data_IF_172376107606
#
_entry.id   IF_172376107606
#
_cell.length_a   1.000
_cell.length_b   1.000
_cell.length_c   1.000
_cell.angle_alpha   90.00
_cell.angle_beta   90.00
_cell.angle_gamma   90.00
#
_symmetry.space_group_name_H-M   'P 1'
#
loop_
_entity.id
_entity.type
_entity.pdbx_description
1 polymer ?
#
# COMPACT_ATOMS: atom_id res chain seq x y z
N UNK A 1 -12.83 14.86 12.76
CA UNK A 1 -12.95 14.36 10.94
C UNK A 1 -11.28 13.32 10.95
N UNK A 2 -11.74 12.80 10.01
CA UNK A 2 -10.97 11.43 9.87
C UNK A 2 -10.01 11.77 8.48
N UNK A 3 -10.63 12.35 7.51
CA UNK A 3 -10.05 12.79 6.38
C UNK A 3 -9.10 13.93 6.40
N UNK A 4 -8.01 13.99 5.97
CA UNK A 4 -6.79 14.57 6.05
C UNK A 4 -6.40 14.91 4.95
N UNK A 5 -5.42 15.77 3.96
CA UNK A 5 -5.04 16.44 2.88
C UNK A 5 -3.50 16.81 2.82
N UNK A 6 -2.85 16.25 2.16
CA UNK A 6 -1.35 16.31 2.02
C UNK A 6 -1.05 16.11 1.23
N UNK A 7 -0.85 17.28 0.38
CA UNK A 7 -0.96 17.40 -1.23
C UNK A 7 0.52 17.78 -1.15
N UNK A 8 1.31 18.56 0.16
CA UNK A 8 2.60 19.00 -0.25
C UNK A 8 2.99 18.86 1.24
N UNK A 9 4.38 18.53 1.76
CA UNK A 9 5.25 18.29 2.65
C UNK A 9 4.92 19.32 3.05
N UNK A 10 4.27 19.65 4.57
CA UNK A 10 4.39 20.12 5.41
C UNK A 10 5.27 21.31 5.94
N UNK A 11 6.79 20.68 6.27
CA UNK A 11 8.09 21.10 5.90
C UNK A 11 9.21 19.98 5.61
N UNK A 12 10.09 20.65 4.67
CA UNK A 12 11.19 20.25 4.28
C UNK A 12 11.63 18.28 4.97
N UNK A 13 11.56 18.34 5.89
CA UNK A 13 12.02 17.50 6.55
C UNK A 13 10.37 16.70 7.85
N UNK A 14 9.89 16.91 7.55
CA UNK A 14 8.68 15.71 7.60
C UNK A 14 8.70 14.68 7.18
N UNK A 15 8.30 13.68 8.17
CA UNK A 15 8.13 11.98 8.03
C UNK A 15 6.83 11.70 7.36
N UNK A 16 5.60 12.73 7.58
CA UNK A 16 4.87 12.59 6.11
C UNK A 16 4.77 12.72 4.88
N UNK A 17 4.85 11.63 4.30
CA UNK A 17 4.94 11.76 2.63
C UNK A 17 3.48 12.11 1.70
N UNK A 18 3.70 13.34 1.19
CA UNK A 18 2.57 14.07 0.46
C UNK A 18 1.61 13.30 -0.48
N UNK A 19 0.54 12.84 -0.82
CA UNK A 19 -0.80 12.31 -1.06
C UNK A 19 -0.92 13.54 -2.05
N UNK A 20 -1.35 13.08 -3.44
CA UNK A 20 -2.06 14.00 -4.25
C UNK A 20 -3.70 13.91 -3.86
N UNK A 21 -4.39 13.04 -3.27
CA UNK A 21 -5.67 13.21 -3.00
C UNK A 21 -6.19 13.20 -1.10
N UNK A 22 -6.82 13.69 -0.54
CA UNK A 22 -7.67 13.46 0.36
C UNK A 22 -7.71 12.01 0.55
N UNK A 23 -7.47 11.62 1.94
CA UNK A 23 -7.52 10.36 2.43
C UNK A 23 -8.47 9.95 3.64
N UNK A 24 -8.41 9.37 4.13
CA UNK A 24 -8.82 8.65 5.54
C UNK A 24 -7.86 7.72 6.43
N UNK A 25 -7.76 8.36 7.72
CA UNK A 25 -7.05 7.90 8.48
C UNK A 25 -7.74 7.00 9.37
N UNK A 26 -7.09 6.21 10.47
CA UNK A 26 -7.81 5.19 11.65
C UNK A 26 -8.62 5.73 12.38
N UNK A 27 -7.55 7.33 13.15
CA UNK A 27 -8.25 7.89 13.90
C UNK A 27 -6.99 7.42 15.40
N UNK A 28 -7.50 8.68 16.51
CA UNK A 28 -6.34 8.30 17.88
C UNK A 28 -5.02 8.79 17.16
N UNK A 29 -3.98 8.26 18.05
CA UNK A 29 -2.83 8.35 17.28
C UNK A 29 -2.12 8.48 15.94
N UNK A 30 -2.77 7.42 14.90
CA UNK A 30 -2.69 7.34 13.80
C UNK A 30 -2.61 8.73 12.81
N UNK A 31 -2.15 9.09 12.34
CA UNK A 31 -2.61 10.65 11.44
C UNK A 31 -1.59 9.93 9.83
N UNK A 32 -1.64 8.80 9.37
CA UNK A 32 -1.35 8.92 8.06
C UNK A 32 -2.17 8.33 7.73
N UNK A 33 -2.29 7.51 6.52
CA UNK A 33 -2.86 6.71 5.89
C UNK A 33 -2.39 5.38 6.38
N UNK A 34 -2.79 4.71 6.02
CA UNK A 34 -2.31 2.84 6.30
C UNK A 34 -3.24 1.54 5.21
N UNK A 35 -2.47 0.70 4.72
CA UNK A 35 -2.60 0.23 3.65
C UNK A 35 -3.65 -0.63 3.82
N UNK A 36 -4.04 -1.47 4.64
CA UNK A 36 -4.40 -3.17 4.70
C UNK A 36 -5.88 -2.24 5.43
N UNK A 37 -5.49 -1.34 6.40
CA UNK A 37 -7.15 -0.85 7.07
C UNK A 37 -7.76 0.11 6.33
N UNK A 38 -7.22 0.59 4.97
CA UNK A 38 -8.29 1.35 4.18
C UNK A 38 -9.16 0.66 3.46
N UNK A 39 -8.81 -0.42 3.13
CA UNK A 39 -9.65 -1.45 2.30
C UNK A 39 -11.14 -1.46 3.40
N UNK A 40 -10.82 -2.01 4.22
CA UNK A 40 -12.34 -1.98 5.55
C UNK A 40 -12.69 -0.75 5.60
N UNK A 41 -12.14 0.85 5.63
CA UNK A 41 -12.64 1.72 5.64
C UNK A 41 -13.30 1.86 3.84
N UNK A 42 -12.57 1.72 2.89
CA UNK A 42 -13.47 1.66 1.86
C UNK A 42 -14.92 1.05 1.57
N UNK A 43 -14.54 -0.31 2.36
CA UNK A 43 -16.49 -0.88 2.54
C UNK A 43 -17.03 -0.41 2.99
N UNK A 44 -17.36 0.25 3.69
CA UNK A 44 -17.52 1.81 5.19
C UNK A 44 -18.45 2.46 4.27
N UNK A 45 -17.06 3.44 3.54
CA UNK A 45 -17.73 4.20 2.57
C UNK A 45 -18.15 3.69 1.79
N UNK A 46 -18.31 2.86 0.81
CA UNK A 46 -19.10 2.09 -0.10
C UNK A 46 -20.39 2.39 0.18
N UNK A 47 -20.66 1.35 1.68
CA UNK A 47 -21.74 1.38 1.98
C UNK A 47 -22.31 2.53 2.40
N UNK A 48 -21.54 4.13 2.66
CA UNK A 48 -22.32 5.14 3.15
C UNK A 48 -22.34 6.08 1.21
N UNK A 49 -22.39 5.23 0.36
CA UNK A 49 -22.40 6.01 -1.18
C UNK A 49 -21.30 6.69 -1.08
N UNK A 50 -20.22 6.70 -0.64
CA UNK A 50 -18.93 8.02 -0.56
C UNK A 50 -18.25 7.44 -1.59
N UNK A 51 -18.09 6.97 -2.97
CA UNK A 51 -17.34 6.64 -4.05
C UNK A 51 -16.42 7.53 -4.14
N UNK A 52 -16.82 8.98 -4.01
CA UNK A 52 -15.61 9.78 -4.52
C UNK A 52 -14.39 9.53 -3.81
N UNK A 53 -14.63 9.35 -2.28
CA UNK A 53 -13.46 9.12 -1.66
C UNK A 53 -12.67 7.93 -2.03
N UNK A 54 -13.22 6.87 -2.01
CA UNK A 54 -12.81 5.60 -2.76
C UNK A 54 -11.74 5.77 -3.56
N UNK A 55 -12.34 6.49 -4.82
CA UNK A 55 -11.58 6.83 -5.84
C UNK A 55 -10.33 7.49 -5.78
N UNK A 56 -10.33 8.40 -4.62
CA UNK A 56 -9.48 9.59 -4.06
C UNK A 56 -8.39 8.46 -3.36
N UNK A 57 -8.86 7.60 -3.04
CA UNK A 57 -7.87 6.79 -1.97
C UNK A 57 -7.16 5.50 -3.09
N UNK A 58 -7.76 4.69 -3.94
CA UNK A 58 -7.33 4.19 -4.95
C UNK A 58 -6.23 4.58 -5.78
N UNK A 59 -6.74 6.56 -6.18
CA UNK A 59 -5.79 7.12 -7.02
C UNK A 59 -4.30 7.25 -6.09
N UNK A 60 -4.61 7.40 -4.65
CA UNK A 60 -2.96 7.87 -3.43
C UNK A 60 -2.62 6.91 -3.70
N UNK A 61 -2.86 5.40 -3.61
CA UNK A 61 -2.40 4.28 -3.72
C UNK A 61 -1.28 3.81 -4.86
N UNK A 62 -2.32 3.97 -6.01
CA UNK A 62 -1.69 4.21 -7.85
C UNK A 62 -0.42 5.04 -6.91
N UNK A 63 -0.63 6.13 -6.46
CA UNK A 63 0.53 6.78 -6.95
C UNK A 63 1.76 6.66 -6.00
N UNK A 64 1.19 6.12 -4.54
CA UNK A 64 2.44 5.62 -4.03
C UNK A 64 4.00 4.06 -4.90
N UNK A 65 2.62 3.59 -5.39
CA UNK A 65 3.13 2.33 -6.29
C UNK A 65 3.84 2.30 -7.45
N UNK A 66 3.83 3.97 -8.12
CA UNK A 66 4.45 4.47 -8.99
C UNK A 66 5.80 5.21 -8.38
N UNK A 67 5.37 6.00 -6.95
CA UNK A 67 6.38 6.79 -6.73
C UNK A 67 7.94 5.90 -5.80
N UNK A 68 7.19 4.76 -5.42
CA UNK A 68 8.00 4.17 -3.81
C UNK A 68 8.53 2.68 -4.44
N UNK A 69 7.53 2.13 -5.65
CA UNK A 69 7.41 0.61 -6.59
C UNK A 69 6.78 -0.05 -5.29
N UNK A 70 6.41 0.08 -4.28
CA UNK A 70 5.24 -0.61 -3.60
C UNK A 70 4.32 0.44 -2.96
N UNK A 71 3.30 0.19 -1.98
CA UNK A 71 2.29 0.55 -1.27
C UNK A 71 3.11 0.60 0.31
N UNK A 72 3.91 1.50 0.81
CA UNK A 72 4.30 1.79 2.09
C UNK A 72 3.10 1.05 3.45
N UNK A 73 3.55 0.69 4.61
CA UNK A 73 2.87 0.14 5.75
C UNK A 73 1.89 1.71 5.89
N UNK A 74 2.63 2.76 5.63
CA UNK A 74 1.80 4.19 5.85
C UNK A 74 2.61 4.93 5.21
N UNK A 75 1.54 6.39 4.33
CA UNK A 75 2.56 7.36 3.78
C UNK A 75 3.61 8.20 5.26
N UNK A 76 4.85 7.68 5.76
CA UNK A 76 5.45 8.10 6.60
C UNK A 76 7.20 7.15 5.99
N UNK A 77 7.98 8.49 6.24
CA UNK A 77 9.54 8.01 5.34
C UNK A 77 9.80 6.84 6.18
N UNK A 78 9.49 6.38 7.39
CA UNK A 78 10.36 5.62 8.12
C UNK A 78 9.36 4.39 7.85
N UNK A 79 8.26 4.11 6.92
CA UNK A 79 7.52 3.14 6.06
C UNK A 79 7.97 2.20 5.06
N UNK A 80 8.69 3.12 4.54
CA UNK A 80 9.26 2.66 2.67
C UNK A 80 9.69 1.37 2.89
N UNK A 81 10.15 1.15 4.19
CA UNK A 81 11.33 0.19 3.93
C UNK A 81 10.58 -1.57 4.26
N UNK A 82 9.11 -1.19 4.15
CA UNK A 82 8.02 -2.54 4.03
C UNK A 82 6.75 -2.02 3.37
N UNK A 83 5.97 -3.12 3.23
CA UNK A 83 4.48 -2.59 2.95
C UNK A 83 3.38 -3.59 4.33
N UNK A 84 2.42 -3.90 4.32
CA UNK A 84 1.48 -4.33 4.58
C UNK A 84 0.76 -5.69 3.88
N UNK A 85 -0.19 -6.10 4.19
CA UNK A 85 -1.04 -6.72 3.27
C UNK A 85 -1.46 -6.30 2.07
N UNK A 86 -1.23 -7.19 1.05
CA UNK A 86 -2.04 -6.90 -0.14
C UNK A 86 -3.10 -6.51 -0.64
N UNK A 87 -3.94 -5.40 -0.46
CA UNK A 87 -5.62 -5.29 -0.42
C UNK A 87 -5.40 -4.05 -1.91
N UNK A 88 -4.53 -4.21 -2.73
CA UNK A 88 -4.58 -3.10 -4.02
C UNK A 88 -5.51 -3.07 -5.03
N UNK A 89 -5.33 -4.40 -5.46
CA UNK A 89 -6.23 -5.27 -6.21
C UNK A 89 -7.63 -5.13 -5.89
N UNK A 90 -8.35 -5.86 -4.51
CA UNK A 90 -9.14 -5.80 -4.14
C UNK A 90 -9.79 -4.51 -4.01
N UNK A 91 -9.21 -3.57 -3.32
CA UNK A 91 -9.67 -2.11 -3.36
C UNK A 91 -10.05 -1.49 -4.84
N UNK A 92 -9.38 -1.99 -6.07
CA UNK A 92 -9.80 -1.50 -7.33
C UNK A 92 -10.84 -2.25 -7.98
N UNK A 93 -10.86 -3.79 -7.17
CA UNK A 93 -12.23 -4.28 -7.92
C UNK A 93 -13.49 -4.01 -6.90
N UNK A 94 -13.23 -3.62 -5.50
CA UNK A 94 -14.30 -2.57 -4.70
C UNK A 94 -14.90 -1.26 -5.82
N UNK A 95 -14.06 -0.72 -6.23
CA UNK A 95 -14.13 0.59 -7.07
C UNK A 95 -14.69 0.37 -8.47
N UNK A 96 -14.21 -1.41 -9.08
CA UNK A 96 -14.70 -1.58 -10.11
C UNK A 96 -15.95 -1.26 -10.32
N UNK A 97 -16.73 -2.06 -9.03
CA UNK A 97 -18.34 -2.58 -9.28
C UNK A 97 -19.15 -1.03 -9.55
N UNK A 98 -18.63 0.21 -9.28
CA UNK A 98 -18.85 1.68 -9.42
C UNK A 98 -18.54 2.25 -10.89
N UNK A 99 -17.58 1.88 -10.88
CA UNK A 99 -16.42 2.40 -12.44
C UNK A 99 -15.85 1.25 -12.83
N UNK A 100 -16.79 0.88 -14.25
CA UNK A 100 -16.27 -0.15 -14.85
C UNK A 100 -14.74 -0.28 -15.68
N UNK A 101 -14.56 1.23 -15.85
CA UNK A 101 -12.69 1.28 -16.35
C UNK A 101 -11.77 0.83 -15.12
N UNK A 102 -12.06 0.84 -13.98
CA UNK A 102 -11.27 1.23 -12.81
C UNK A 102 -9.96 -0.08 -12.78
N UNK A 103 -10.47 -1.25 -13.42
CA UNK A 103 -9.70 -2.87 -13.75
C UNK A 103 -8.40 -2.03 -14.82
N UNK A 104 -8.70 -1.53 -15.72
CA UNK A 104 -8.24 -1.47 -16.75
C UNK A 104 -7.15 0.22 -16.61
N UNK A 105 -7.60 0.83 -15.84
CA UNK A 105 -6.92 2.37 -15.30
C UNK A 105 -5.94 1.99 -14.17
N UNK A 106 -6.12 1.05 -13.34
CA UNK A 106 -4.86 0.64 -12.23
C UNK A 106 -4.04 -0.29 -12.74
N UNK A 107 -4.50 -1.49 -13.59
CA UNK A 107 -3.61 -2.63 -14.50
C UNK A 107 -2.39 -2.29 -13.86
N UNK A 108 -1.74 -1.47 -14.41
CA UNK A 108 0.21 -1.16 -14.35
C UNK A 108 0.15 -0.77 -13.04
N UNK A 109 -0.39 -0.57 -12.08
CA UNK A 109 -0.14 -0.37 -10.86
C UNK A 109 -0.44 -1.59 -9.81
N UNK A 110 -1.28 -2.63 -10.69
CA UNK A 110 -1.71 -3.75 -9.55
C UNK A 110 -0.41 -4.96 -10.67
N UNK A 111 -0.04 -5.00 -11.53
CA UNK A 111 1.38 -5.39 -12.26
C UNK A 111 2.34 -5.32 -11.58
N UNK A 112 2.74 -3.79 -11.22
CA UNK A 112 4.11 -3.31 -10.41
C UNK A 112 3.84 -3.89 -8.91
N UNK A 113 2.97 -3.47 -8.27
CA UNK A 113 2.89 -3.96 -7.22
C UNK A 113 3.16 -6.08 -6.39
N UNK A 114 2.49 -6.40 -7.68
CA UNK A 114 2.62 -7.69 -8.31
C UNK A 114 4.28 -7.72 -8.09
N UNK A 115 5.00 -7.27 -9.16
CA UNK A 115 6.27 -7.13 -9.26
C UNK A 115 7.09 -7.11 -8.04
N UNK A 116 6.90 -6.06 -6.93
CA UNK A 116 7.34 -5.82 -5.80
C UNK A 116 7.36 -6.71 -4.78
N UNK A 117 6.42 -8.01 -4.94
CA UNK A 117 5.82 -8.77 -4.27
C UNK A 117 6.80 -9.96 -4.95
N UNK A 118 6.97 -10.51 -6.19
CA UNK A 118 8.21 -11.32 -6.66
C UNK A 118 9.08 -10.97 -6.48
N UNK A 119 9.48 -9.51 -6.54
CA UNK A 119 10.98 -9.24 -6.53
C UNK A 119 12.19 -10.19 -6.28
N UNK A 120 13.18 -10.79 -6.78
CA UNK A 120 13.76 -12.15 -6.69
C UNK A 120 13.74 -13.26 -6.90
N UNK A 121 12.28 -13.48 -7.67
CA UNK A 121 12.56 -15.03 -8.15
C UNK A 121 12.85 -15.97 -8.45
N UNK A 122 13.40 -15.17 -9.94
CA UNK A 122 13.91 -15.48 -10.45
C UNK A 122 15.44 -15.93 -10.49
N UNK A 123 16.28 -15.56 -9.74
CA UNK A 123 17.30 -16.06 -8.47
C UNK A 123 17.20 -17.10 -7.92
N UNK A 124 16.46 -17.94 -7.35
CA UNK A 124 15.80 -18.57 -6.11
C UNK A 124 16.12 -19.84 -6.81
N UNK A 125 16.80 -20.48 -5.84
CA UNK A 125 16.54 -22.11 -6.08
C UNK A 125 15.83 -23.22 -4.80
N UNK A 126 15.50 -23.94 -5.09
CA UNK A 126 14.75 -24.69 -4.13
C UNK A 126 15.20 -24.37 -2.56
N UNK A 127 14.33 -24.41 -1.76
CA UNK A 127 14.87 -24.40 -0.03
C UNK A 127 15.56 -22.99 0.35
N UNK A 128 15.12 -21.96 -0.38
CA UNK A 128 15.77 -20.18 -0.54
C UNK A 128 14.94 -19.85 -0.22
N UNK A 129 15.03 -18.30 0.25
CA UNK A 129 13.84 -17.27 0.40
C UNK A 129 15.14 -15.79 0.09
N UNK A 130 13.99 -15.20 -0.72
CA UNK A 130 14.83 -14.06 -1.12
C UNK A 130 13.99 -12.66 -1.11
N UNK A 131 14.19 -11.79 -0.29
CA UNK A 131 12.88 -10.31 -0.30
C UNK A 131 11.90 -11.38 0.51
N UNK A 132 10.58 -10.69 -0.46
CA UNK A 132 9.38 -11.13 -0.24
C UNK A 132 9.00 -12.75 -0.99
N UNK A 133 10.00 -13.28 -1.22
CA UNK A 133 9.71 -14.78 -1.88
C UNK A 133 10.98 -15.86 -1.02
N UNK A 134 9.49 -16.92 -0.97
CA UNK A 134 10.20 -18.09 -0.81
C UNK A 134 9.60 -19.32 -1.67
N UNK A 135 10.77 -20.16 -2.11
CA UNK A 135 10.71 -21.31 -2.83
C UNK A 135 11.01 -22.40 -2.07
N UNK A 136 9.66 -22.75 -1.94
CA UNK A 136 9.97 -24.65 -0.57
C UNK A 136 10.83 -25.34 -1.83
N UNK A 137 10.91 -26.60 -0.69
CA UNK A 137 12.32 -27.31 -1.59
C UNK A 137 11.32 -28.66 -3.14
N UNK A 138 10.08 -28.56 -3.08
CA UNK A 138 9.72 -29.06 -3.94
C UNK A 138 9.70 -28.07 -5.24
N UNK A 139 9.92 -26.72 -4.74
CA UNK A 139 9.84 -25.89 -6.45
C UNK A 139 8.49 -24.77 -6.20
N UNK A 140 7.55 -25.07 -5.40
CA UNK A 140 6.46 -23.87 -4.79
C UNK A 140 7.30 -22.95 -4.61
N UNK A 141 6.08 -21.43 -5.07
CA UNK A 141 6.54 -20.27 -4.73
C UNK A 141 5.30 -19.32 -3.95
N UNK A 142 5.94 -18.98 -3.42
CA UNK A 142 5.27 -18.35 -1.80
C UNK A 142 5.36 -17.04 -1.21
N UNK A 143 5.13 -16.14 -0.97
CA UNK A 143 5.26 -14.78 -0.68
C UNK A 143 5.55 -15.14 1.03
N UNK A 144 6.56 -14.13 2.25
CA UNK A 144 6.23 -13.91 3.24
C UNK A 144 6.51 -12.18 3.22
N UNK A 145 6.33 -12.14 4.74
CA UNK A 145 6.32 -10.54 5.03
C UNK A 145 8.11 -10.31 5.47
N UNK A 146 8.30 -9.70 4.55
CA UNK A 146 9.73 -8.54 4.76
C UNK A 146 10.05 -7.41 4.84
N UNK A 147 10.92 -6.64 5.68
CA UNK A 147 11.38 -5.59 5.75
C UNK A 147 12.96 -5.61 5.58
N UNK A 148 13.24 -4.07 4.38
CA UNK A 148 14.20 -4.22 3.89
C UNK A 148 15.48 -3.95 4.89
N UNK A 149 15.08 -3.16 6.06
CA UNK A 149 15.82 -2.88 6.94
C UNK A 149 15.84 -3.86 8.29
N UNK A 150 17.10 -3.67 8.63
CA UNK A 150 17.47 -5.03 10.00
C UNK A 150 18.01 -4.17 11.11
N UNK A 151 17.25 -2.54 10.97
CA UNK A 151 17.26 -2.21 12.09
C UNK A 151 16.10 -1.48 13.22
N UNK A 152 16.31 -1.09 14.22
CA UNK A 152 15.22 -0.79 14.96
C UNK A 152 14.25 0.26 14.41
N UNK A 153 12.79 0.12 14.57
CA UNK A 153 12.10 1.08 14.05
C UNK A 153 11.94 2.35 14.38
N UNK A 154 12.29 3.20 13.83
CA UNK A 154 11.58 4.54 13.95
C UNK A 154 10.06 4.65 14.39
N UNK A 155 9.72 5.48 15.29
CA UNK A 155 8.04 5.21 15.70
C UNK A 155 7.62 4.28 17.25
N UNK A 156 8.71 3.72 17.22
CA UNK A 156 8.28 2.78 18.29
C UNK A 156 7.98 3.67 19.43
N UNK A 157 8.91 4.61 19.48
CA UNK A 157 8.94 5.52 21.08
C UNK A 157 8.27 6.77 20.91
N UNK A 158 6.95 6.78 20.75
CA UNK A 158 6.16 8.06 21.25
C UNK A 158 4.79 7.53 21.83
#
# INVERSE_FOLDING_TARGET
MLTRTTDKASNKWDSLLPLPKPYVVPGGRFREVYYWDSYFTMLGLAESDHWDKISDMVDNFAYEIDTFGHIPNGNRSYYLSRSQPPFFSLMVELLATHDSDALKKYRPQMEKEYAYWMDGVDALQPGQANKRVVKLDDGAILNRYWDDRDTPRPGVLA
#
